data_IF_697887968879
#
_entry.id   IF_697887968879
#
_cell.length_a   1.000
_cell.length_b   1.000
_cell.length_c   1.000
_cell.angle_alpha   90.00
_cell.angle_beta   90.00
_cell.angle_gamma   90.00
#
_symmetry.space_group_name_H-M   'P 1'
#
loop_
_entity.id
_entity.type
_entity.pdbx_description
1 polymer ?
#
# COMPACT_ATOMS: atom_id res chain seq x y z
N UNK A 1 -18.17 14.99 5.05
CA UNK A 1 -16.72 15.30 5.22
C UNK A 1 -16.34 14.24 4.53
N UNK A 2 -15.68 14.01 3.19
CA UNK A 2 -14.90 12.81 2.85
C UNK A 2 -13.67 11.53 3.09
N UNK A 3 -13.64 10.54 3.95
CA UNK A 3 -12.41 10.01 3.68
C UNK A 3 -12.41 9.01 2.46
N UNK A 4 -11.00 9.23 1.92
CA UNK A 4 -10.59 8.94 0.85
C UNK A 4 -9.58 7.68 1.23
N UNK A 5 -9.37 6.72 1.31
CA UNK A 5 -8.80 5.36 1.02
C UNK A 5 -7.65 5.54 -0.24
N UNK A 6 -6.32 5.52 0.47
CA UNK A 6 -5.49 5.80 -1.01
C UNK A 6 -4.54 4.49 -1.37
N UNK A 7 -5.31 3.59 -0.64
CA UNK A 7 -3.82 2.08 -1.08
C UNK A 7 -5.52 1.00 -0.83
N UNK A 8 -4.91 0.00 -1.83
CA UNK A 8 -5.97 -1.28 -2.10
C UNK A 8 -5.35 -1.95 -1.07
N UNK A 9 -4.19 -2.45 0.02
CA UNK A 9 -4.33 -3.01 0.96
C UNK A 9 -4.44 -2.56 2.37
N UNK A 10 -5.44 -3.29 3.21
CA UNK A 10 -5.70 -2.70 4.59
C UNK A 10 -4.32 -2.88 5.37
N UNK A 11 -2.99 -3.57 5.16
CA UNK A 11 -2.19 -4.21 5.12
C UNK A 11 -0.86 -3.21 5.08
N UNK A 12 -0.92 -2.47 3.97
CA UNK A 12 0.36 -1.98 3.62
C UNK A 12 0.49 -1.22 4.94
N UNK A 13 1.81 -0.84 5.07
CA UNK A 13 2.61 -0.22 6.04
C UNK A 13 2.38 1.36 5.26
N UNK A 14 2.01 1.83 4.46
CA UNK A 14 1.42 2.94 4.01
C UNK A 14 0.15 3.21 4.19
N UNK A 15 -0.50 2.61 5.05
CA UNK A 15 -2.09 2.58 5.37
C UNK A 15 -2.94 3.61 6.10
N UNK A 16 -1.69 4.32 6.20
CA UNK A 16 -2.15 5.70 6.59
C UNK A 16 -2.75 6.72 5.40
N UNK A 17 -2.59 6.06 4.24
CA UNK A 17 -3.13 7.13 3.33
C UNK A 17 -4.48 7.65 3.07
N UNK A 18 -5.29 7.25 4.08
CA UNK A 18 -6.71 8.19 3.74
C UNK A 18 -6.67 9.93 4.33
N UNK A 19 -7.37 10.31 3.83
CA UNK A 19 -7.30 11.77 3.49
C UNK A 19 -8.72 11.77 4.46
N UNK A 20 -8.54 13.42 5.24
CA UNK A 20 -9.54 13.37 6.18
C UNK A 20 -9.56 14.92 6.20
N UNK A 21 -10.84 15.58 5.69
CA UNK A 21 -11.12 17.32 5.17
C UNK A 21 -10.30 17.66 4.40
N UNK A 22 -9.79 17.04 3.35
CA UNK A 22 -8.91 17.72 2.25
C UNK A 22 -6.92 17.53 2.20
N UNK A 23 -6.89 17.14 3.51
CA UNK A 23 -5.30 17.41 4.05
C UNK A 23 -4.66 16.32 3.39
N UNK A 24 -3.26 16.03 3.51
CA UNK A 24 -2.70 15.69 2.40
C UNK A 24 -3.06 14.00 3.11
N UNK A 25 -2.64 12.88 2.51
CA UNK A 25 -2.26 11.41 3.21
C UNK A 25 -1.40 10.89 3.92
N UNK A 26 -1.29 11.02 4.85
CA UNK A 26 0.11 10.47 5.98
C UNK A 26 0.07 11.54 6.89
N UNK A 27 -1.26 12.45 7.12
CA UNK A 27 -0.58 13.55 8.29
C UNK A 27 -1.79 13.00 9.18
N UNK A 28 -2.15 11.89 8.90
CA UNK A 28 -3.43 11.77 10.35
C UNK A 28 -2.85 10.48 11.68
N UNK A 29 -2.95 11.06 12.42
CA UNK A 29 -2.63 9.91 13.73
C UNK A 29 -3.42 8.44 13.83
N UNK A 30 -2.88 7.80 14.21
CA UNK A 30 -3.58 6.68 14.45
C UNK A 30 -2.56 6.33 16.07
N UNK A 31 -3.94 6.07 16.77
CA UNK A 31 -3.91 6.29 18.07
C UNK A 31 -4.30 4.21 18.44
N UNK A 32 -3.90 3.41 19.43
CA UNK A 32 -4.56 2.59 20.15
C UNK A 32 -4.33 2.41 21.56
N UNK A 33 -5.50 2.58 21.97
CA UNK A 33 -6.18 3.14 23.54
C UNK A 33 -5.19 4.18 24.01
N UNK A 34 -5.52 5.37 23.25
CA UNK A 34 -5.23 6.89 23.49
C UNK A 34 -3.25 6.45 23.08
N UNK A 35 -2.74 5.73 22.93
CA UNK A 35 -0.99 5.23 22.29
C UNK A 35 -1.29 5.74 20.89
N UNK A 36 0.22 6.74 20.53
CA UNK A 36 -0.09 7.20 19.44
C UNK A 36 0.86 5.61 18.62
N UNK A 37 0.56 5.51 18.34
CA UNK A 37 1.16 3.94 17.15
C UNK A 37 1.80 4.37 15.55
N UNK A 38 1.38 5.31 15.45
CA UNK A 38 2.07 6.11 14.26
C UNK A 38 3.45 6.55 14.86
N UNK A 39 4.90 6.11 13.00
CA UNK A 39 5.76 6.87 13.76
C UNK A 39 6.19 6.84 12.28
N UNK A 40 7.41 8.14 12.24
CA UNK A 40 8.05 9.10 11.05
C UNK A 40 8.89 8.45 10.34
N UNK A 41 8.83 7.57 9.42
CA UNK A 41 9.99 6.68 8.88
C UNK A 41 10.33 7.38 7.47
N UNK A 42 9.48 8.06 7.18
CA UNK A 42 9.73 8.53 5.64
C UNK A 42 10.36 10.17 5.07
N UNK A 43 10.22 10.70 6.38
CA UNK A 43 10.63 12.45 7.06
C UNK A 43 9.59 12.57 7.36
N UNK A 44 9.75 14.46 7.63
CA UNK A 44 9.43 14.97 9.05
C UNK A 44 7.82 15.05 9.25
N UNK A 45 7.28 14.66 7.93
CA UNK A 45 5.88 14.76 7.67
C UNK A 45 4.81 13.46 7.23
N UNK A 46 5.06 12.18 7.25
CA UNK A 46 5.13 11.08 7.21
C UNK A 46 4.24 10.40 8.11
N UNK A 47 3.58 9.96 8.63
CA UNK A 47 2.97 9.27 9.79
C UNK A 47 2.31 7.79 8.76
N UNK A 48 3.49 6.81 9.45
CA UNK A 48 3.09 5.12 9.13
C UNK A 48 2.63 4.31 10.57
N UNK A 49 1.91 3.94 10.29
CA UNK A 49 0.96 2.96 11.41
C UNK A 49 2.21 2.09 11.81
N UNK A 50 2.80 1.78 12.65
CA UNK A 50 3.35 0.76 13.18
C UNK A 50 3.03 -0.26 13.62
N UNK A 51 1.97 -0.53 13.75
CA UNK A 51 0.94 -1.55 14.39
C UNK A 51 -0.47 -1.50 14.15
N UNK A 52 -1.37 -2.75 13.60
CA UNK A 52 -2.76 -3.05 13.25
C UNK A 52 -2.96 -3.67 14.04
N UNK A 53 -3.94 -3.65 14.44
CA UNK A 53 -4.37 -4.94 15.89
C UNK A 53 -5.58 -5.66 14.81
N UNK A 54 -5.52 -7.15 15.46
CA UNK A 54 -6.36 -7.88 14.44
C UNK A 54 -8.22 -7.19 15.04
N UNK A 55 -8.63 -7.60 13.57
CA UNK A 55 -9.97 -6.84 13.49
C UNK A 55 -10.60 -7.19 14.37
N UNK A 56 -10.88 -8.26 14.78
CA UNK A 56 -11.98 -9.05 16.03
C UNK A 56 -11.49 -8.36 17.61
N UNK A 57 -10.04 -7.79 17.97
CA UNK A 57 -9.91 -7.37 19.04
C UNK A 57 -9.89 -6.03 19.24
N UNK A 58 -10.71 -5.15 18.16
CA UNK A 58 -11.52 -3.90 18.05
C UNK A 58 -12.58 -3.73 18.90
N UNK A 59 -12.94 -3.11 20.24
CA UNK A 59 -14.19 -2.51 20.65
C UNK A 59 -14.58 -1.47 20.00
N UNK A 60 -13.78 -0.41 19.67
CA UNK A 60 -15.09 0.74 19.23
C UNK A 60 -13.45 1.41 18.46
N UNK A 61 -14.04 2.17 17.23
CA UNK A 61 -13.29 2.95 16.68
C UNK A 61 -13.72 4.27 16.46
N UNK A 62 -13.01 5.14 17.11
CA UNK A 62 -13.25 7.07 17.17
C UNK A 62 -12.62 7.66 16.30
N UNK A 63 -13.00 8.34 15.01
CA UNK A 63 -12.18 9.04 13.95
C UNK A 63 -13.17 10.65 14.73
N UNK A 64 -11.79 11.56 15.05
CA UNK A 64 -11.83 12.83 14.35
C UNK A 64 -11.39 13.79 14.01
N UNK A 65 -11.84 14.08 13.07
CA UNK A 65 -11.52 14.99 12.32
C UNK A 65 -11.30 16.63 12.16
N UNK A 66 -12.17 17.45 13.05
CA UNK A 66 -12.07 18.56 13.71
C UNK A 66 -12.65 18.82 14.83
N UNK A 67 -11.48 19.60 15.36
CA UNK A 67 -11.60 19.80 16.96
C UNK A 67 -11.10 18.33 17.92
N UNK A 68 -9.97 18.30 17.63
CA UNK A 68 -9.34 17.06 18.68
C UNK A 68 -8.77 17.94 19.77
N UNK A 69 -9.12 17.20 20.58
CA UNK A 69 -8.46 17.36 22.02
C UNK A 69 -6.83 17.70 21.90
N UNK A 70 -6.36 18.57 23.22
CA UNK A 70 -4.82 19.02 23.17
C UNK A 70 -4.09 17.32 23.17
N UNK A 71 -4.46 16.91 23.86
CA UNK A 71 -3.77 15.09 23.67
C UNK A 71 -3.40 14.79 22.31
N UNK A 72 -4.05 14.93 21.54
CA UNK A 72 -3.53 14.67 20.22
C UNK A 72 -3.18 15.57 19.72
N UNK A 73 -1.89 15.76 19.26
CA UNK A 73 -0.96 17.04 19.19
C UNK A 73 -0.30 16.42 17.29
N UNK A 74 -0.05 15.41 17.43
CA UNK A 74 0.88 15.20 15.82
C UNK A 74 -0.13 14.62 14.78
N UNK A 75 -0.75 15.40 14.51
CA UNK A 75 -2.05 15.12 12.97
C UNK A 75 -2.55 16.88 12.25
N UNK A 76 -2.33 16.84 11.44
CA UNK A 76 -3.15 17.80 10.44
C UNK A 76 -4.02 18.03 10.10
N UNK A 77 -4.77 16.47 9.80
CA UNK A 77 -5.68 15.69 9.11
C UNK A 77 -6.70 15.46 9.84
N UNK A 78 -6.14 14.76 11.27
CA UNK A 78 -7.42 14.12 12.09
C UNK A 78 -7.01 12.86 12.88
N UNK A 79 -7.50 12.56 14.45
CA UNK A 79 -7.02 11.68 14.63
C UNK A 79 -8.36 10.12 14.77
N UNK A 80 -7.36 8.92 14.60
CA UNK A 80 -8.22 8.15 14.47
C UNK A 80 -7.89 6.94 16.32
N UNK A 81 -8.59 7.19 17.15
CA UNK A 81 -8.41 5.88 18.35
C UNK A 81 -9.20 4.88 18.19
N UNK A 82 -9.01 3.56 18.39
CA UNK A 82 -9.08 2.24 18.24
C UNK A 82 -8.93 2.06 19.44
N UNK A 83 -9.99 1.85 19.92
CA UNK A 83 -10.05 1.22 21.29
C UNK A 83 -10.25 -0.05 21.39
N UNK A 84 -9.42 -1.16 22.00
CA UNK A 84 -9.20 -2.72 22.28
C UNK A 84 -9.99 -3.11 23.19
N UNK A 85 -10.91 -4.23 22.61
CA UNK A 85 -11.42 -5.40 23.61
C UNK A 85 -10.50 -5.31 24.84
N UNK A 86 -11.29 -5.91 25.83
CA UNK A 86 -10.56 -6.24 27.26
C UNK A 86 -11.49 -8.05 27.57
N UNK A 87 -10.63 -8.14 29.00
CA UNK A 87 -11.41 -9.67 29.06
C UNK A 87 -12.56 -9.29 30.10
N UNK A 88 -13.31 -10.21 30.22
CA UNK A 88 -15.10 -9.81 30.89
C UNK A 88 -14.91 -10.83 31.83
N UNK A 89 -16.02 -11.14 32.31
CA UNK A 89 -16.28 -11.81 33.46
C UNK A 89 -16.59 -13.64 33.21
N UNK A 90 -16.89 -13.44 31.89
CA UNK A 90 -17.21 -15.21 31.36
C UNK A 90 -16.25 -15.24 30.45
N UNK A 91 -15.68 -16.55 29.69
CA UNK A 91 -15.16 -16.98 29.01
C UNK A 91 -15.56 -16.84 27.60
N UNK A 92 -14.89 -15.56 26.72
CA UNK A 92 -15.60 -15.23 25.77
C UNK A 92 -14.89 -15.84 23.83
N UNK A 93 -14.59 -16.06 23.43
CA UNK A 93 -13.57 -15.77 21.98
C UNK A 93 -14.56 -15.98 20.37
N UNK A 94 -13.93 -15.96 19.51
CA UNK A 94 -14.10 -15.40 17.83
C UNK A 94 -13.12 -16.47 17.42
N UNK A 95 -13.83 -16.78 16.36
CA UNK A 95 -12.63 -17.10 14.71
C UNK A 95 -13.08 -17.51 14.31
N UNK A 96 -12.85 -16.93 13.11
CA UNK A 96 -12.71 -16.50 11.49
C UNK A 96 -11.81 -17.27 10.62
N UNK A 97 -12.53 -17.52 9.38
CA UNK A 97 -11.71 -17.77 8.12
C UNK A 97 -12.12 -17.76 6.93
N UNK A 98 -11.61 -16.52 6.36
CA UNK A 98 -12.01 -15.86 5.00
C UNK A 98 -11.46 -16.11 3.89
N UNK A 99 -11.46 -16.89 2.88
CA UNK A 99 -11.48 -16.81 1.38
C UNK A 99 -11.62 -16.21 0.26
N UNK A 100 -10.95 -15.41 -0.57
CA UNK A 100 -11.46 -14.92 -2.11
C UNK A 100 -11.16 -16.03 -2.84
N UNK A 101 -11.84 -17.06 -3.13
CA UNK A 101 -11.69 -18.33 -4.05
C UNK A 101 -11.69 -16.71 -5.78
N UNK A 102 -10.83 -17.74 -6.76
CA UNK A 102 -10.48 -17.03 -7.98
C UNK A 102 -11.71 -17.09 -8.67
N UNK A 103 -12.43 -18.10 -8.52
CA UNK A 103 -13.73 -18.79 -9.51
C UNK A 103 -14.59 -17.63 -9.19
N UNK A 104 -14.75 -16.88 -8.16
CA UNK A 104 -16.24 -15.92 -7.60
C UNK A 104 -15.61 -14.67 -7.84
N UNK A 105 -14.58 -14.08 -8.52
CA UNK A 105 -13.99 -12.83 -8.56
C UNK A 105 -14.21 -12.70 -10.70
N UNK A 106 -14.97 -11.57 -10.58
CA UNK A 106 -14.72 -11.11 -12.27
C UNK A 106 -13.35 -10.79 -12.75
N UNK A 107 -13.33 -10.75 -13.72
CA UNK A 107 -12.46 -9.97 -14.73
C UNK A 107 -12.51 -8.48 -14.38
N UNK A 108 -11.52 -7.68 -15.01
CA UNK A 108 -11.44 -6.09 -15.17
C UNK A 108 -12.33 -6.09 -16.45
N UNK A 109 -12.85 -5.08 -16.75
CA UNK A 109 -13.99 -4.65 -18.18
C UNK A 109 -12.19 -4.46 -19.20
N UNK A 110 -11.18 -3.61 -18.67
CA UNK A 110 -10.05 -3.94 -20.08
C UNK A 110 -9.50 -4.86 -19.82
N UNK A 111 -9.57 -5.73 -19.04
CA UNK A 111 -8.95 -7.26 -19.09
C UNK A 111 -10.02 -8.24 -20.15
N UNK A 112 -10.87 -8.05 -20.02
CA UNK A 112 -11.92 -8.76 -21.03
C UNK A 112 -12.02 -7.69 -22.67
N UNK A 113 -12.19 -6.63 -22.43
CA UNK A 113 -11.60 -6.24 -23.84
C UNK A 113 -10.77 -6.75 -24.88
N UNK A 114 -9.24 -6.58 -23.85
CA UNK A 114 -8.49 -7.10 -24.90
C UNK A 114 -8.27 -9.21 -24.40
N UNK A 115 -8.98 -9.32 -23.97
CA UNK A 115 -9.15 -11.28 -24.21
C UNK A 115 -7.73 -11.32 -23.26
N UNK A 116 -7.81 -10.78 -22.05
CA UNK A 116 -6.61 -11.44 -21.09
C UNK A 116 -7.08 -12.39 -19.97
N UNK A 117 -6.58 -12.82 -20.11
CA UNK A 117 -7.47 -14.37 -19.16
C UNK A 117 -7.28 -13.53 -17.54
N UNK A 118 -8.51 -13.69 -16.93
CA UNK A 118 -8.54 -13.40 -15.54
C UNK A 118 -7.69 -13.92 -14.44
N UNK A 119 -6.83 -12.73 -13.69
CA UNK A 119 -6.14 -13.10 -12.46
C UNK A 119 -6.49 -14.20 -11.43
N UNK A 120 -5.23 -14.66 -11.48
CA UNK A 120 -5.43 -16.04 -10.29
C UNK A 120 -5.37 -15.31 -8.75
N UNK A 121 -6.04 -15.19 -7.68
CA UNK A 121 -5.88 -14.16 -6.77
C UNK A 121 -6.25 -15.56 -5.13
N UNK A 122 -4.93 -15.68 -4.36
CA UNK A 122 -4.76 -16.19 -4.15
C UNK A 122 -5.49 -15.36 -2.19
N UNK A 123 -6.42 -15.76 -1.33
CA UNK A 123 -6.59 -14.50 -0.24
C UNK A 123 -7.40 -15.75 0.72
N UNK A 124 -5.76 -15.66 1.93
CA UNK A 124 -6.67 -16.09 3.39
C UNK A 124 -6.41 -15.56 4.24
N UNK A 125 -7.02 -15.27 4.70
CA UNK A 125 -7.47 -14.41 5.98
C UNK A 125 -7.97 -15.26 7.13
N UNK A 126 -7.35 -15.40 8.05
CA UNK A 126 -7.67 -16.25 9.42
C UNK A 126 -7.48 -15.59 11.22
N UNK A 127 -8.38 -15.54 11.85
CA UNK A 127 -8.22 -14.64 12.82
C UNK A 127 -8.84 -15.93 14.24
N UNK A 128 -8.71 -15.74 15.86
CA UNK A 128 -8.65 -15.86 16.45
C UNK A 128 -9.03 -14.74 17.77
N UNK A 129 -9.86 -15.10 18.86
CA UNK A 129 -9.93 -14.14 19.97
C UNK A 129 -10.12 -15.36 20.86
N UNK A 130 -9.84 -14.97 22.40
CA UNK A 130 -10.24 -15.51 24.02
C UNK A 130 -10.15 -14.38 24.76
N UNK A 131 -10.99 -14.44 25.76
CA UNK A 131 -11.09 -13.56 26.55
C UNK A 131 -11.56 -14.15 28.02
N UNK A 132 -11.63 -13.42 29.06
CA UNK A 132 -12.30 -13.81 30.60
C UNK A 132 -11.29 -13.96 31.19
N UNK A 133 -11.75 -14.30 32.58
CA UNK A 133 -11.15 -14.17 34.05
C UNK A 133 -9.99 -15.26 34.20
N UNK A 134 -8.79 -14.76 34.82
CA UNK A 134 -7.72 -15.40 35.00
C UNK A 134 -8.08 -16.61 35.88
N UNK A 135 -8.12 -17.68 35.56
CA UNK A 135 -8.25 -18.95 36.77
C UNK A 135 -7.36 -19.33 36.49
N UNK A 136 -6.20 -19.63 37.68
CA UNK A 136 -5.29 -20.93 37.81
C UNK A 136 -5.78 -22.12 39.34
N UNK A 137 -6.32 -22.93 38.42
CA UNK A 137 -6.90 -24.16 39.43
C UNK A 137 -5.89 -24.29 40.90
N UNK A 138 -6.64 -24.34 42.01
CA UNK A 138 -6.04 -23.72 43.69
C UNK A 138 -5.23 -22.75 43.43
N UNK A 139 -5.12 -22.75 42.50
CA UNK A 139 -3.86 -21.19 42.92
C UNK A 139 -4.26 -19.63 42.90
N UNK A 140 -4.73 -19.38 41.69
CA UNK A 140 -5.67 -18.31 41.61
C UNK A 140 -6.71 -18.52 41.26
N UNK A 141 -7.98 -17.39 41.84
CA UNK A 141 -9.20 -17.23 41.37
C UNK A 141 -9.44 -15.56 40.78
N UNK A 142 -9.22 -14.88 39.15
CA UNK A 142 -9.02 -13.71 39.18
C UNK A 142 -10.49 -13.23 38.98
N UNK A 143 -11.40 -14.04 39.10
CA UNK A 143 -13.16 -13.26 38.69
C UNK A 143 -13.22 -11.97 39.89
N UNK A 144 -13.85 -11.10 39.19
CA UNK A 144 -14.00 -9.77 39.69
C UNK A 144 -12.59 -8.92 39.30
N UNK A 145 -11.70 -9.62 39.48
CA UNK A 145 -10.28 -8.57 39.60
C UNK A 145 -8.84 -9.02 38.45
N UNK A 146 -8.71 -9.64 37.64
CA UNK A 146 -8.06 -10.16 36.94
C UNK A 146 -8.60 -10.64 35.58
N UNK A 147 -8.06 -10.00 34.84
CA UNK A 147 -8.95 -10.53 33.67
C UNK A 147 -8.05 -10.68 32.47
N UNK A 148 -8.15 -11.82 30.92
CA UNK A 148 -6.94 -11.70 30.32
C UNK A 148 -7.76 -11.55 28.98
N UNK A 149 -7.36 -11.29 27.79
CA UNK A 149 -7.31 -11.04 26.41
C UNK A 149 -6.76 -11.16 25.43
N UNK A 150 -6.83 -12.08 24.73
CA UNK A 150 -6.03 -12.57 23.49
C UNK A 150 -6.39 -12.73 21.97
N UNK A 151 -5.53 -12.25 21.27
CA UNK A 151 -5.97 -12.24 19.67
C UNK A 151 -4.92 -12.31 18.74
N UNK A 152 -5.15 -13.40 17.61
CA UNK A 152 -4.28 -13.35 16.24
C UNK A 152 -4.88 -13.26 15.19
N UNK A 153 -4.24 -12.99 14.71
CA UNK A 153 -4.88 -13.02 12.97
C UNK A 153 -3.78 -13.12 12.08
N UNK A 154 -3.69 -13.46 11.29
CA UNK A 154 -2.79 -14.40 9.91
C UNK A 154 -3.79 -14.10 8.22
N UNK A 155 -3.12 -12.96 7.51
CA UNK A 155 -3.22 -13.08 6.21
C UNK A 155 -2.11 -13.69 5.16
N UNK A 156 -2.56 -14.64 4.33
CA UNK A 156 -1.83 -14.66 3.13
C UNK A 156 -2.99 -14.25 1.74
N UNK A 157 -1.50 -13.73 1.51
CA UNK A 157 -2.31 -12.89 0.31
C UNK A 157 -1.09 -13.30 -1.18
N UNK A 158 -1.93 -13.07 -2.43
CA UNK A 158 -1.01 -13.86 -3.24
C UNK A 158 -2.04 -12.74 -4.38
N UNK A 159 -1.55 -11.74 -4.79
CA UNK A 159 -1.95 -10.98 -6.61
C UNK A 159 -0.80 -11.49 -7.61
N UNK A 160 -1.94 -11.65 -8.65
CA UNK A 160 -1.13 -11.50 -9.77
C UNK A 160 -1.75 -10.00 -10.81
N UNK A 161 -0.26 -9.16 -10.62
CA UNK A 161 -0.36 -7.59 -11.03
C UNK A 161 0.24 -7.57 -12.06
N UNK A 162 -0.86 -7.97 -13.08
CA UNK A 162 -0.11 -8.01 -14.78
C UNK A 162 -0.46 -6.17 -15.07
N UNK A 163 1.18 -6.41 -15.42
CA UNK A 163 1.15 -4.80 -15.76
C UNK A 163 1.65 -4.81 -17.56
N UNK A 164 1.39 -3.36 -17.69
CA UNK A 164 1.55 -3.44 -19.30
C UNK A 164 2.95 -2.54 -19.38
N UNK A 165 4.11 -2.57 -19.75
CA UNK A 165 5.24 -1.78 -19.71
C UNK A 165 5.77 -1.31 -21.14
N UNK A 166 6.06 -0.25 -21.34
CA UNK A 166 6.82 -0.34 -22.65
C UNK A 166 8.46 0.26 -22.36
N UNK A 167 8.70 -0.51 -23.26
CA UNK A 167 10.77 -0.68 -23.58
C UNK A 167 10.79 0.03 -24.72
N UNK A 168 11.95 -0.28 -25.60
CA UNK A 168 11.77 0.83 -27.02
C UNK A 168 12.96 -0.52 -27.46
N UNK A 169 11.63 -0.34 -28.51
CA UNK A 169 12.07 -1.18 -29.92
C UNK A 169 13.48 -1.02 -30.21
N UNK A 170 13.84 -2.33 -30.97
CA UNK A 170 15.59 -2.51 -31.72
C UNK A 170 15.91 -1.10 -32.76
N UNK A 171 14.33 -0.84 -33.27
CA UNK A 171 14.44 0.48 -34.14
C UNK A 171 15.29 1.56 -33.26
N UNK A 172 14.34 2.15 -32.07
CA UNK A 172 14.43 2.89 -31.30
C UNK A 172 16.30 2.74 -30.35
N UNK A 173 16.31 1.96 -30.22
CA UNK A 173 17.34 1.55 -29.34
C UNK A 173 18.94 1.66 -30.39
N UNK A 174 18.88 1.75 -31.84
CA UNK A 174 19.45 2.25 -33.04
C UNK A 174 19.38 3.57 -33.13
N UNK A 175 18.51 4.26 -32.43
CA UNK A 175 18.28 6.09 -32.64
C UNK A 175 17.31 6.30 -34.00
N UNK A 176 16.46 5.17 -34.00
CA UNK A 176 15.67 5.21 -35.13
C UNK A 176 13.88 4.97 -34.69
N UNK A 177 13.49 6.71 -34.87
CA UNK A 177 12.43 6.95 -34.67
C UNK A 177 11.31 7.65 -35.55
N UNK A 178 11.90 7.32 -37.35
CA UNK A 178 10.85 7.00 -38.20
C UNK A 178 9.66 6.92 -37.88
N UNK A 179 9.30 5.70 -37.68
CA UNK A 179 8.21 5.15 -37.11
C UNK A 179 7.33 5.90 -36.47
N UNK A 180 7.57 6.65 -35.66
CA UNK A 180 7.01 7.88 -34.63
C UNK A 180 6.44 9.24 -34.82
N UNK A 181 7.44 9.45 -36.14
CA UNK A 181 7.51 10.75 -37.36
C UNK A 181 6.08 10.35 -37.85
N UNK A 182 6.09 9.34 -38.72
CA UNK A 182 4.86 8.40 -39.52
C UNK A 182 3.26 8.73 -39.15
N UNK A 183 3.52 8.86 -37.65
CA UNK A 183 2.10 9.50 -36.66
C UNK A 183 2.10 10.69 -36.82
N UNK A 184 3.08 11.47 -36.78
CA UNK A 184 2.64 12.74 -36.31
C UNK A 184 3.62 13.71 -36.34
N UNK A 185 3.86 15.26 -36.72
CA UNK A 185 4.62 16.02 -35.92
C UNK A 185 5.24 16.03 -35.08
N UNK A 186 3.87 16.00 -33.83
CA UNK A 186 4.34 15.97 -32.60
C UNK A 186 5.49 14.98 -32.44
N UNK A 187 5.57 14.07 -32.83
CA UNK A 187 6.77 13.70 -32.38
C UNK A 187 7.71 13.31 -33.22
N UNK A 188 8.20 14.43 -33.80
CA UNK A 188 9.51 15.52 -34.44
C UNK A 188 10.56 15.20 -33.35
N UNK A 189 11.74 14.75 -33.56
CA UNK A 189 12.83 14.69 -32.42
C UNK A 189 13.81 16.00 -32.86
N UNK A 190 13.95 16.90 -32.53
CA UNK A 190 14.72 17.82 -32.58
C UNK A 190 16.52 17.34 -31.81
N UNK A 191 17.71 18.26 -33.07
CA UNK A 191 18.62 18.55 -32.18
C UNK A 191 19.19 19.42 -31.46
N UNK A 192 19.19 19.11 -29.82
CA UNK A 192 19.93 19.61 -29.12
C UNK A 192 21.10 20.55 -29.25
N UNK A 193 21.94 19.88 -29.84
CA UNK A 193 23.11 20.67 -30.72
C UNK A 193 23.14 21.70 -30.70
N UNK A 194 22.00 22.32 -31.93
CA UNK A 194 21.23 23.19 -32.95
C UNK A 194 20.82 24.31 -31.59
N UNK A 195 20.40 24.47 -30.64
CA UNK A 195 19.35 25.23 -29.91
C UNK A 195 20.23 26.38 -29.85
N UNK A 196 19.58 27.58 -30.31
CA UNK A 196 19.41 28.83 -30.34
C UNK A 196 18.32 29.67 -29.75
N UNK A 197 18.72 30.50 -28.92
CA UNK A 197 18.07 31.64 -27.93
C UNK A 197 17.20 32.29 -28.97
N UNK A 198 16.00 32.62 -29.05
CA UNK A 198 14.88 33.47 -30.14
C UNK A 198 14.70 34.83 -29.33
N UNK A 199 14.84 34.71 -28.00
CA UNK A 199 14.12 35.85 -27.10
C UNK A 199 12.99 35.02 -26.35
N UNK A 200 13.13 35.99 -25.74
CA UNK A 200 11.69 35.83 -24.55
C UNK A 200 11.78 34.12 -23.83
N UNK A 201 12.68 33.70 -23.50
CA UNK A 201 12.50 32.55 -23.32
C UNK A 201 12.74 31.43 -24.01
N UNK A 202 12.28 31.93 -25.47
CA UNK A 202 12.08 31.07 -26.76
C UNK A 202 13.51 30.67 -27.10
N UNK A 203 13.22 29.42 -27.57
CA UNK A 203 14.09 28.39 -28.23
C UNK A 203 14.12 27.94 -29.64
N UNK A 204 14.79 27.84 -30.64
CA UNK A 204 14.60 27.49 -31.93
C UNK A 204 15.58 25.75 -31.76
N UNK A 205 15.43 24.97 -32.76
CA UNK A 205 16.30 23.69 -32.11
C UNK A 205 16.02 22.89 -33.99
N UNK A 206 16.98 22.29 -34.63
CA UNK A 206 16.59 21.63 -36.12
C UNK A 206 16.46 20.58 -36.30
N UNK A 207 15.22 20.38 -36.63
CA UNK A 207 14.71 18.70 -36.19
C UNK A 207 15.95 18.50 -37.02
N UNK A 208 15.69 16.67 -36.55
CA UNK A 208 16.58 15.66 -37.09
C UNK A 208 16.14 15.00 -38.40
N UNK A 209 16.90 14.95 -39.39
CA UNK A 209 16.06 14.46 -40.25
C UNK A 209 15.70 12.76 -40.79
N UNK A 210 14.96 12.83 -40.70
CA UNK A 210 13.95 11.15 -40.88
C UNK A 210 13.63 10.93 -39.47
N UNK A 211 13.76 11.86 -38.50
CA UNK A 211 13.67 11.40 -37.10
C UNK A 211 14.95 9.77 -36.31
N UNK A 212 16.65 10.64 -36.68
CA UNK A 212 17.13 9.56 -36.72
C UNK A 212 17.97 9.62 -36.08
N UNK A 213 18.61 9.92 -35.08
CA UNK A 213 19.98 9.65 -34.25
C UNK A 213 20.66 9.21 -34.80
N UNK A 214 22.12 9.76 -35.51
CA UNK A 214 23.18 9.26 -36.09
C UNK A 214 23.54 8.26 -35.15
N UNK A 215 24.42 7.23 -35.50
CA UNK A 215 24.64 6.11 -34.17
C UNK A 215 26.04 6.78 -33.34
N UNK A 216 26.66 7.41 -34.33
CA UNK A 216 28.10 8.24 -33.71
C UNK A 216 27.52 9.42 -32.33
N UNK A 217 26.29 9.26 -32.18
CA UNK A 217 25.84 10.22 -30.96
C UNK A 217 25.22 9.33 -30.04
N UNK A 218 25.23 8.34 -30.58
CA UNK A 218 24.51 7.61 -29.11
C UNK A 218 25.61 7.04 -28.34
N UNK A 219 25.33 7.66 -27.67
CA UNK A 219 25.75 7.26 -25.76
C UNK A 219 26.09 6.12 -25.05
N UNK A 220 27.85 5.67 -25.56
CA UNK A 220 27.62 3.79 -25.42
C UNK A 220 27.09 3.54 -23.96
N UNK A 221 27.53 4.63 -22.78
CA UNK A 221 26.58 4.23 -21.57
C UNK A 221 25.68 3.97 -21.65
N UNK A 222 24.57 4.56 -22.00
CA UNK A 222 23.02 4.51 -22.31
C UNK A 222 22.64 3.29 -22.97
N UNK A 223 23.57 2.83 -24.28
CA UNK A 223 23.40 1.53 -24.82
C UNK A 223 23.68 0.60 -24.16
N UNK A 224 24.55 0.59 -23.16
CA UNK A 224 25.18 -0.85 -22.31
C UNK A 224 23.93 -0.83 -21.19
N UNK A 225 23.46 0.28 -21.31
CA UNK A 225 22.53 0.00 -20.05
C UNK A 225 21.12 -0.26 -20.67
N UNK A 226 21.09 0.05 -21.62
CA UNK A 226 19.22 -0.27 -22.60
C UNK A 226 19.76 -2.06 -22.91
N UNK A 227 20.97 -3.05 -22.36
CA UNK A 227 20.86 -4.30 -22.45
C UNK A 227 20.25 -4.81 -21.22
N UNK A 228 20.10 -4.39 -20.37
CA UNK A 228 19.46 -4.92 -18.87
C UNK A 228 17.85 -4.64 -19.43
N UNK A 229 17.37 -3.81 -20.76
CA UNK A 229 16.15 -4.15 -20.73
C UNK A 229 15.57 -5.08 -21.83
N UNK A 230 14.52 -5.69 -21.66
CA UNK A 230 14.00 -7.03 -22.82
C UNK A 230 13.65 -6.03 -23.72
N UNK A 231 13.70 -6.96 -24.62
CA UNK A 231 12.86 -6.14 -25.83
C UNK A 231 11.57 -5.93 -25.82
N UNK A 232 10.88 -5.57 -26.73
CA UNK A 232 8.96 -5.54 -26.83
C UNK A 232 8.50 -7.41 -27.32
N UNK A 233 7.79 -7.70 -26.93
CA UNK A 233 7.02 -9.15 -26.55
C UNK A 233 6.21 -8.53 -27.69
N UNK A 234 5.36 -7.40 -27.43
CA UNK A 234 4.33 -7.57 -28.69
C UNK A 234 4.48 -6.17 -29.10
N UNK A 235 3.95 -6.11 -30.23
CA UNK A 235 3.86 -4.96 -31.33
C UNK A 235 3.20 -3.46 -30.49
N UNK A 236 2.28 -3.75 -28.91
CA UNK A 236 1.97 -2.44 -28.58
C UNK A 236 0.55 -1.38 -29.32
N UNK A 237 0.99 -0.73 -28.82
CA UNK A 237 0.04 0.75 -29.57
C UNK A 237 0.77 1.25 -30.73
N UNK A 238 0.05 2.21 -31.71
CA UNK A 238 0.56 2.40 -32.80
C UNK A 238 1.65 3.29 -32.46
N UNK A 239 2.15 4.29 -31.40
CA UNK A 239 3.27 4.45 -31.28
C UNK A 239 4.03 4.33 -30.32
N UNK A 240 3.82 2.65 -30.29
CA UNK A 240 5.10 1.84 -29.43
C UNK A 240 5.15 1.56 -27.81
N UNK A 241 4.11 2.44 -27.05
CA UNK A 241 3.80 2.13 -26.28
C UNK A 241 3.24 0.75 -25.74
N UNK A 242 3.05 0.15 -24.42
CA UNK A 242 2.46 -1.33 -24.10
C UNK A 242 2.57 -2.31 -24.72
N UNK A 243 4.23 -2.28 -25.32
CA UNK A 243 4.60 -3.13 -25.62
C UNK A 243 5.35 -4.43 -25.08
N UNK A 244 5.60 -4.41 -23.32
CA UNK A 244 6.02 -5.79 -23.05
C UNK A 244 4.80 -5.74 -21.77
N UNK A 245 3.73 -7.17 -22.09
CA UNK A 245 3.20 -7.51 -21.38
C UNK A 245 3.69 -8.25 -20.07
N UNK A 246 3.55 -7.69 -18.42
CA UNK A 246 4.23 -8.88 -17.29
C UNK A 246 2.84 -9.19 -16.76
N UNK A 247 2.55 -10.58 -17.20
CA UNK A 247 1.27 -11.13 -17.00
C UNK A 247 1.40 -11.67 -15.39
N UNK A 248 2.64 -12.25 -15.27
CA UNK A 248 2.54 -12.97 -13.80
C UNK A 248 3.90 -11.97 -12.72
N UNK A 249 3.78 -10.84 -12.71
CA UNK A 249 4.24 -10.36 -12.33
C UNK A 249 3.19 -10.47 -10.57
N UNK A 250 3.92 -11.25 -9.54
CA UNK A 250 3.15 -11.67 -8.34
C UNK A 250 4.18 -11.16 -7.20
N UNK A 251 2.98 -10.34 -6.45
CA UNK A 251 2.82 -9.85 -5.36
C UNK A 251 2.65 -10.75 -3.55
N UNK A 252 3.33 -11.25 -3.25
CA UNK A 252 3.06 -12.13 -1.65
C UNK A 252 3.00 -11.07 -0.69
N UNK A 253 2.04 -11.18 -0.17
CA UNK A 253 1.78 -10.63 1.08
C UNK A 253 1.47 -11.72 2.33
N UNK A 254 2.56 -11.81 3.00
CA UNK A 254 2.51 -12.35 4.25
C UNK A 254 2.46 -11.28 5.49
N UNK A 255 1.31 -11.71 6.75
CA UNK A 255 0.98 -10.75 7.32
C UNK A 255 0.54 -11.56 8.58
N UNK A 256 1.04 -11.72 10.07
CA UNK A 256 0.61 -11.64 11.36
C UNK A 256 0.64 -10.71 12.05
N UNK A 257 -0.49 -10.71 13.30
CA UNK A 257 -0.81 -10.08 13.73
C UNK A 257 -1.12 -10.46 15.43
N UNK A 258 -0.80 -10.22 16.31
CA UNK A 258 -1.12 -11.07 17.32
C UNK A 258 -1.55 -10.19 18.65
N UNK A 259 -1.65 -10.24 19.68
CA UNK A 259 -1.74 -8.98 21.06
C UNK A 259 -2.23 -9.72 22.17
N UNK A 260 -1.77 -9.46 22.91
CA UNK A 260 -1.83 -10.23 24.69
C UNK A 260 -2.58 -8.56 25.51
N UNK A 261 -3.45 -9.07 26.33
CA UNK A 261 -4.04 -8.04 27.35
C UNK A 261 -4.02 -8.11 28.67
N UNK A 262 -3.71 -8.15 29.69
CA UNK A 262 -4.19 -8.18 30.69
C UNK A 262 -4.60 -7.51 31.31
N UNK A 263 -5.58 -7.19 32.90
CA UNK A 263 -6.21 -6.14 33.50
C UNK A 263 -6.33 -6.67 35.04
N UNK A 264 -5.95 -5.56 35.69
CA UNK A 264 -6.07 -6.06 36.92
C UNK A 264 -6.94 -4.55 37.63
N UNK A 265 -7.83 -4.77 38.34
CA UNK A 265 -8.09 -3.94 39.01
C UNK A 265 -7.80 -4.19 40.93
N UNK A 266 -6.87 -3.39 41.23
CA UNK A 266 -6.70 -3.65 42.96
C UNK A 266 -7.98 -2.69 43.49
N UNK A 267 -8.57 -2.04 43.37
CA UNK A 267 -9.20 -1.36 43.87
C UNK A 267 -10.41 -0.68 43.04
N UNK A 268 -11.72 -0.57 43.84
CA UNK A 268 -12.62 0.53 42.45
C UNK A 268 -11.86 1.66 42.12
N UNK A 269 -9.94 2.33 42.20
CA UNK A 269 -9.96 3.75 42.04
C UNK A 269 -8.60 3.66 42.00
N UNK A 270 -7.78 2.06 41.73
CA UNK A 270 -6.96 1.46 40.67
C UNK A 270 -6.45 0.13 39.98
N UNK A 271 -6.73 1.02 38.80
CA UNK A 271 -6.58 -0.14 37.56
C UNK A 271 -5.17 -0.20 36.68
N UNK A 272 -4.62 -1.56 36.76
CA UNK A 272 -3.72 -1.45 35.51
C UNK A 272 -3.98 -2.37 34.56
N UNK A 273 -3.35 -1.96 33.47
CA UNK A 273 -3.27 -3.06 32.27
C UNK A 273 -1.83 -3.10 31.65
N UNK A 274 -1.82 -4.07 31.03
CA UNK A 274 -0.41 -4.56 30.88
C UNK A 274 -1.22 -5.09 28.86
N UNK A 275 -0.42 -4.50 28.13
CA UNK A 275 -0.76 -4.87 26.85
C UNK A 275 0.66 -5.51 25.78
N UNK A 276 0.89 -6.30 25.41
CA UNK A 276 1.93 -6.87 24.39
C UNK A 276 1.86 -7.13 23.14
N UNK A 277 1.94 -6.59 21.85
CA UNK A 277 1.37 -6.69 20.58
C UNK A 277 2.88 -6.96 19.53
N UNK A 278 2.70 -7.65 18.53
CA UNK A 278 3.61 -7.81 18.01
C UNK A 278 3.38 -8.15 16.55
N UNK A 279 4.02 -7.94 15.44
CA UNK A 279 3.60 -7.58 13.72
C UNK A 279 4.41 -8.07 12.99
N UNK A 280 4.30 -9.15 12.50
CA UNK A 280 5.35 -9.59 11.22
C UNK A 280 4.56 -9.68 10.00
N UNK A 281 5.31 -8.74 9.07
CA UNK A 281 5.17 -9.16 7.65
C UNK A 281 6.16 -9.50 6.64
N UNK A 282 6.40 -9.99 5.48
CA UNK A 282 7.27 -10.29 4.41
C UNK A 282 6.45 -9.85 3.42
#
# INVERSE_FOLDING_TARGET
VGCIAGNDSPFDSFSNSYTFAGVRAQLSEVLVDGVPTSSTNNGPMELITSWMPPADTVAELKVQTITYDASVGFTEGGATNVTLKSGAEAFHGTGFFAIIPTGLIANTYFGNAIGQPRGSILYHRWGATIGGPVIVPHVYNGRNRTFFFAGYEGLRQNRIRGSILTVPTAAERGGDFSALLALGSQYQIYDPATRTSVGNGRYRETPLTGNIIPTSRLNPIALNILHYYPLPTVPGTANGTNNLPEPNATENAHYYTAMGRVDHNFSERHRLFIRVNTMERD
#
